data_IF_991649681722
#
_entry.id   IF_991649681722
#
_cell.length_a   1.000
_cell.length_b   1.000
_cell.length_c   1.000
_cell.angle_alpha   90.00
_cell.angle_beta   90.00
_cell.angle_gamma   90.00
#
_symmetry.space_group_name_H-M   'P 1'
#
loop_
_entity.id
_entity.type
_entity.pdbx_description
1 polymer ?
#
# COMPACT_ATOMS: atom_id res chain seq x y z
N UNK A 1 -24.88 58.76 -22.75
CA UNK A 1 -24.14 57.68 -23.55
C UNK A 1 -24.52 56.38 -22.87
N UNK A 2 -24.50 55.96 -21.63
CA UNK A 2 -24.20 55.57 -20.85
C UNK A 2 -25.31 54.46 -20.24
N UNK A 3 -26.66 53.82 -20.87
CA UNK A 3 -28.15 53.60 -21.38
C UNK A 3 -27.45 52.35 -21.84
N UNK A 4 -27.06 52.43 -23.28
CA UNK A 4 -26.60 51.48 -23.88
C UNK A 4 -25.76 50.27 -23.70
N UNK A 5 -24.70 50.70 -22.48
CA UNK A 5 -24.13 49.82 -21.98
C UNK A 5 -24.18 48.58 -21.56
N UNK A 6 -25.91 49.12 -20.83
CA UNK A 6 -26.58 48.27 -19.65
C UNK A 6 -27.35 46.96 -20.30
N UNK A 7 -27.83 47.08 -21.15
CA UNK A 7 -28.70 46.41 -21.79
C UNK A 7 -28.33 45.37 -22.57
N UNK A 8 -26.51 45.70 -22.30
CA UNK A 8 -25.55 44.14 -23.63
C UNK A 8 -25.29 43.42 -22.25
N UNK A 9 -25.04 44.45 -20.46
CA UNK A 9 -24.38 43.04 -20.33
C UNK A 9 -24.76 42.02 -19.61
N UNK A 10 -26.28 41.50 -19.51
CA UNK A 10 -26.84 39.94 -19.28
C UNK A 10 -26.43 39.35 -20.60
N UNK A 11 -26.16 39.98 -21.86
CA UNK A 11 -25.90 38.87 -22.91
C UNK A 11 -24.25 38.57 -22.84
N UNK A 12 -23.77 39.80 -22.58
CA UNK A 12 -21.80 39.22 -22.64
C UNK A 12 -21.62 38.60 -21.38
N UNK A 13 -22.66 38.23 -20.21
CA UNK A 13 -22.18 37.53 -19.11
C UNK A 13 -22.61 36.19 -19.50
N UNK A 14 -23.38 36.10 -19.83
CA UNK A 14 -23.85 34.36 -20.50
C UNK A 14 -23.10 33.95 -21.72
N UNK A 15 -22.27 34.99 -22.64
CA UNK A 15 -21.80 34.48 -23.84
C UNK A 15 -20.22 34.32 -22.88
N UNK A 16 -19.75 35.29 -21.23
CA UNK A 16 -18.83 35.14 -20.87
C UNK A 16 -18.68 33.38 -19.89
N UNK A 17 -19.63 33.26 -19.14
CA UNK A 17 -20.04 31.99 -18.97
C UNK A 17 -19.92 30.44 -19.83
N UNK A 18 -20.24 31.01 -21.09
CA UNK A 18 -20.70 29.61 -22.16
C UNK A 18 -19.38 29.46 -22.46
N UNK A 19 -18.22 30.19 -22.63
CA UNK A 19 -16.62 30.39 -23.42
C UNK A 19 -15.59 29.77 -21.77
N UNK A 20 -16.45 30.17 -20.94
CA UNK A 20 -15.51 29.39 -19.38
C UNK A 20 -15.97 27.90 -19.52
N UNK A 21 -16.77 27.49 -19.58
CA UNK A 21 -17.51 26.33 -19.57
C UNK A 21 -16.90 25.65 -20.80
N UNK A 22 -17.03 26.04 -22.11
CA UNK A 22 -16.25 25.45 -22.42
C UNK A 22 -14.60 25.38 -22.97
N UNK A 23 -14.19 26.57 -22.68
CA UNK A 23 -12.44 26.35 -21.87
C UNK A 23 -12.16 25.15 -21.24
N UNK A 24 -12.85 25.05 -19.77
CA UNK A 24 -12.61 24.11 -19.03
C UNK A 24 -13.25 22.99 -18.99
N UNK A 25 -14.25 22.35 -19.84
CA UNK A 25 -14.17 21.11 -20.90
C UNK A 25 -13.10 20.86 -21.83
N UNK A 26 -12.59 21.48 -22.38
CA UNK A 26 -10.98 21.35 -23.06
C UNK A 26 -10.04 21.44 -22.78
N UNK A 27 -10.01 21.87 -21.45
CA UNK A 27 -8.82 21.57 -20.68
C UNK A 27 -9.01 20.30 -20.07
N UNK A 28 -10.16 19.71 -19.18
CA UNK A 28 -10.58 18.60 -18.81
C UNK A 28 -9.86 17.16 -19.70
N UNK A 29 -10.36 17.43 -21.25
CA UNK A 29 -10.41 16.62 -22.29
C UNK A 29 -8.92 16.73 -22.57
N UNK A 30 -8.19 17.32 -22.29
CA UNK A 30 -6.38 17.84 -22.61
C UNK A 30 -5.71 16.95 -21.95
N UNK A 31 -6.32 17.60 -20.20
CA UNK A 31 -5.80 16.67 -19.13
C UNK A 31 -5.89 14.89 -18.91
N UNK A 32 -7.21 14.44 -19.33
CA UNK A 32 -7.94 12.99 -19.77
C UNK A 32 -6.99 12.43 -20.51
N UNK A 33 -6.81 13.15 -22.01
CA UNK A 33 -5.62 12.58 -23.00
C UNK A 33 -4.47 12.18 -22.72
N UNK A 34 -3.43 13.04 -21.75
CA UNK A 34 -2.45 13.30 -21.70
C UNK A 34 -2.55 12.21 -20.38
N UNK A 35 -3.28 12.03 -19.38
CA UNK A 35 -3.17 11.00 -18.06
C UNK A 35 -3.38 9.76 -18.65
N UNK A 36 -4.41 9.33 -19.74
CA UNK A 36 -4.53 8.40 -20.32
C UNK A 36 -2.98 7.61 -20.86
N UNK A 37 -2.48 8.49 -21.86
CA UNK A 37 -1.27 8.21 -22.64
C UNK A 37 -0.22 8.11 -21.31
N UNK A 38 0.03 7.93 -20.03
CA UNK A 38 0.84 7.66 -19.25
C UNK A 38 1.72 9.00 -18.62
N UNK A 39 1.46 10.34 -19.58
CA UNK A 39 1.99 11.38 -18.97
C UNK A 39 1.51 12.05 -17.28
N UNK A 40 2.58 12.60 -16.69
CA UNK A 40 1.92 13.16 -15.49
C UNK A 40 1.43 14.04 -15.74
N UNK A 41 -0.15 14.18 -15.08
CA UNK A 41 -1.01 15.53 -15.35
C UNK A 41 -0.59 16.65 -14.45
N UNK A 42 0.64 16.55 -13.42
CA UNK A 42 0.92 17.39 -12.69
C UNK A 42 1.68 18.81 -13.71
N UNK A 43 1.71 19.52 -13.22
CA UNK A 43 2.55 20.72 -13.71
C UNK A 43 3.90 20.88 -12.85
N UNK A 44 4.29 19.81 -12.06
CA UNK A 44 5.42 20.29 -10.80
C UNK A 44 5.92 18.91 -11.15
N UNK A 45 6.73 18.14 -10.71
CA UNK A 45 7.42 17.19 -10.03
C UNK A 45 7.43 17.16 -8.48
N UNK A 46 6.95 15.90 -8.01
CA UNK A 46 6.89 15.94 -6.94
C UNK A 46 8.42 16.20 -5.69
N UNK A 47 8.32 16.80 -4.68
CA UNK A 47 9.58 16.81 -3.54
C UNK A 47 10.31 15.50 -4.19
N UNK A 48 11.36 15.47 -3.99
CA UNK A 48 12.90 14.59 -4.30
C UNK A 48 12.63 14.29 -5.55
N UNK A 49 11.87 14.90 -6.85
CA UNK A 49 12.33 14.75 -8.15
C UNK A 49 12.28 16.36 -9.06
N UNK A 50 12.95 16.67 -9.80
CA UNK A 50 13.36 17.38 -10.79
C UNK A 50 12.37 16.83 -12.26
N UNK A 51 11.77 17.70 -13.33
CA UNK A 51 11.66 17.35 -14.50
C UNK A 51 13.21 17.60 -15.50
N UNK A 52 13.03 16.76 -16.42
CA UNK A 52 13.96 16.45 -17.56
C UNK A 52 14.35 17.66 -18.03
N UNK A 53 15.06 18.23 -18.37
CA UNK A 53 15.01 19.26 -19.67
C UNK A 53 14.65 19.01 -20.99
N UNK A 54 15.02 17.88 -21.18
CA UNK A 54 15.06 17.38 -22.76
C UNK A 54 13.26 17.09 -22.66
N UNK A 55 13.02 16.10 -21.63
CA UNK A 55 11.00 15.93 -21.80
C UNK A 55 10.54 16.08 -20.65
N UNK A 56 10.01 17.38 -20.33
CA UNK A 56 9.00 17.98 -19.48
C UNK A 56 8.48 16.53 -18.27
N UNK A 57 8.16 15.59 -19.36
CA UNK A 57 7.29 14.57 -19.03
C UNK A 57 7.95 13.54 -17.65
N UNK A 58 9.52 13.36 -18.32
CA UNK A 58 9.95 12.69 -17.91
C UNK A 58 10.50 13.21 -16.69
N UNK A 59 10.45 12.26 -15.21
CA UNK A 59 11.31 13.01 -13.80
C UNK A 59 12.74 12.41 -13.39
N UNK A 60 13.54 13.02 -13.15
CA UNK A 60 15.16 13.13 -12.68
C UNK A 60 15.17 13.14 -10.99
N UNK A 61 16.43 12.45 -10.73
CA UNK A 61 15.95 12.32 -9.17
C UNK A 61 17.00 13.48 -8.70
N UNK A 62 15.90 14.52 -7.87
CA UNK A 62 16.62 15.38 -7.51
C UNK A 62 18.24 14.78 -6.15
N UNK A 63 18.81 14.63 -5.90
CA UNK A 63 19.80 14.33 -5.05
C UNK A 63 19.36 14.22 -3.26
N UNK A 64 19.52 15.95 -3.39
CA UNK A 64 19.30 16.65 -2.25
C UNK A 64 18.00 16.26 -1.37
N UNK A 65 17.09 16.47 -2.23
CA UNK A 65 15.84 16.23 -1.71
C UNK A 65 15.53 14.47 -1.68
N UNK A 66 15.90 14.14 -2.56
CA UNK A 66 15.26 12.25 -2.52
C UNK A 66 16.08 12.11 -1.26
N UNK A 67 17.35 12.71 -0.73
CA UNK A 67 17.80 11.84 0.43
C UNK A 67 17.35 12.03 1.83
N UNK A 68 16.35 13.48 1.83
CA UNK A 68 15.34 13.61 2.65
C UNK A 68 14.08 12.63 2.55
N UNK A 69 14.19 12.28 1.52
CA UNK A 69 12.54 11.36 1.45
C UNK A 69 12.75 9.62 1.59
N UNK A 70 14.55 8.95 1.39
CA UNK A 70 14.95 8.57 2.00
C UNK A 70 15.23 7.91 3.62
N UNK A 71 15.33 8.96 4.37
CA UNK A 71 15.22 9.76 5.39
C UNK A 71 14.06 9.30 6.39
N UNK A 72 13.12 10.21 5.53
CA UNK A 72 11.75 9.69 6.22
C UNK A 72 11.36 8.22 5.77
N UNK A 73 11.41 7.68 4.85
CA UNK A 73 10.73 6.29 4.82
C UNK A 73 11.74 5.60 5.68
N UNK A 74 12.99 5.53 6.02
CA UNK A 74 13.73 5.09 7.07
C UNK A 74 13.44 4.88 8.51
N UNK A 75 12.93 5.96 8.78
CA UNK A 75 12.62 6.80 10.35
C UNK A 75 11.33 6.14 10.43
N UNK A 76 10.65 6.07 9.14
CA UNK A 76 9.11 5.37 9.70
C UNK A 76 9.24 3.73 9.99
N UNK A 77 10.43 3.31 8.63
CA UNK A 77 10.84 1.58 9.31
C UNK A 77 11.34 1.28 10.70
N UNK A 78 12.04 2.57 11.04
CA UNK A 78 12.62 2.27 12.51
C UNK A 78 11.07 2.47 13.71
N UNK A 79 10.49 2.64 13.15
CA UNK A 79 8.89 3.07 13.85
C UNK A 79 8.58 4.10 14.17
N UNK A 80 8.98 5.70 14.02
CA UNK A 80 8.62 6.59 14.29
C UNK A 80 7.22 6.83 13.36
N UNK A 81 6.35 7.62 14.06
CA UNK A 81 5.50 7.93 13.30
C UNK A 81 5.74 9.55 12.95
N UNK A 82 4.61 9.82 11.72
CA UNK A 82 4.70 11.51 11.09
C UNK A 82 4.93 12.20 11.82
N UNK A 83 4.81 12.08 13.00
CA UNK A 83 4.68 13.71 13.70
C UNK A 83 5.89 13.62 14.60
N UNK A 84 6.75 12.56 14.83
CA UNK A 84 8.18 12.11 15.58
C UNK A 84 9.02 12.91 14.44
N UNK A 85 8.95 12.47 13.02
CA UNK A 85 9.54 12.34 12.26
C UNK A 85 9.62 13.88 11.76
N UNK A 86 8.27 14.76 11.62
CA UNK A 86 8.22 16.14 11.21
C UNK A 86 9.20 16.64 12.49
N UNK A 87 8.92 16.11 13.65
CA UNK A 87 9.87 17.25 14.77
C UNK A 87 11.46 17.10 14.61
N UNK A 88 11.84 15.64 14.29
CA UNK A 88 13.43 15.81 14.13
C UNK A 88 13.63 16.38 12.66
N UNK A 89 12.94 16.38 11.76
CA UNK A 89 13.53 17.25 10.35
C UNK A 89 13.08 18.44 10.92
N UNK A 90 12.24 19.39 11.80
CA UNK A 90 12.47 20.90 12.66
C UNK A 90 13.83 20.93 13.11
N UNK A 91 13.97 19.98 14.46
CA UNK A 91 15.23 20.59 14.85
C UNK A 91 16.37 20.23 14.27
N UNK A 92 16.81 19.63 13.36
CA UNK A 92 17.58 19.27 12.17
C UNK A 92 17.53 20.49 11.02
N UNK A 93 16.57 21.61 11.54
CA UNK A 93 16.78 23.02 10.32
C UNK A 93 16.60 22.01 8.97
N UNK A 94 15.86 21.33 8.54
CA UNK A 94 15.61 20.66 7.42
C UNK A 94 14.65 21.45 6.35
N UNK A 95 14.62 22.39 5.32
CA UNK A 95 13.27 23.17 4.94
C UNK A 95 12.62 21.96 4.13
N UNK A 96 11.02 22.38 4.76
CA UNK A 96 10.36 22.18 3.97
C UNK A 96 9.94 21.88 2.42
N UNK A 97 8.98 21.17 1.74
CA UNK A 97 9.22 20.81 0.16
C UNK A 97 9.11 22.40 -0.31
N UNK A 98 8.27 22.79 0.26
CA UNK A 98 7.64 24.29 -0.03
C UNK A 98 8.63 25.63 -0.69
N UNK A 99 9.34 25.35 0.26
CA UNK A 99 10.80 26.69 0.79
C UNK A 99 11.18 26.01 -0.05
N UNK A 100 11.46 24.72 -0.35
CA UNK A 100 12.91 24.49 -1.02
C UNK A 100 12.66 24.05 -2.37
N UNK A 101 11.35 24.14 -2.94
CA UNK A 101 11.06 24.63 -4.40
C UNK A 101 10.84 25.58 -4.95
N UNK A 102 10.31 26.55 -3.68
CA UNK A 102 10.26 27.62 -3.64
C UNK A 102 11.80 28.65 -4.55
N UNK A 103 12.74 28.12 -2.94
CA UNK A 103 14.19 28.77 -3.49
C UNK A 103 15.03 28.59 -4.70
N UNK A 104 13.94 27.24 -5.64
CA UNK A 104 14.75 26.98 -6.54
C UNK A 104 13.74 27.84 -8.20
N UNK A 105 12.71 27.81 -7.51
CA UNK A 105 11.97 28.75 -9.01
C UNK A 105 11.22 27.92 -9.05
N UNK A 106 10.43 26.82 -8.57
CA UNK A 106 9.62 26.02 -8.97
C UNK A 106 8.28 25.70 -7.47
N UNK A 107 6.79 25.89 -8.48
CA UNK A 107 6.15 25.83 -7.40
C UNK A 107 5.56 26.81 -7.08
N UNK A 108 4.06 27.29 -6.14
CA UNK A 108 3.45 28.10 -5.81
C UNK A 108 4.36 29.49 -4.71
N UNK A 109 5.36 28.80 -4.30
CA UNK A 109 6.11 29.61 -3.00
C UNK A 109 7.20 30.32 -3.95
N UNK A 110 7.36 30.40 -6.00
CA UNK A 110 8.53 30.76 -5.75
C UNK A 110 9.07 32.54 -5.98
N UNK A 111 7.68 32.79 -5.97
CA UNK A 111 7.87 34.51 -6.00
C UNK A 111 7.84 34.93 -4.62
N UNK A 112 7.95 34.33 -3.50
CA UNK A 112 8.49 34.66 -2.33
C UNK A 112 9.75 34.91 -1.66
N UNK A 113 9.87 36.34 -1.00
CA UNK A 113 11.07 36.62 -0.75
C UNK A 113 11.33 35.88 0.27
N UNK A 114 10.74 35.54 1.33
CA UNK A 114 11.08 35.27 2.29
C UNK A 114 10.29 33.99 3.11
N UNK A 115 10.92 33.89 3.72
CA UNK A 115 9.89 32.20 4.19
C UNK A 115 10.14 32.27 5.89
N UNK A 116 9.37 32.73 6.70
CA UNK A 116 9.13 33.14 7.77
C UNK A 116 9.36 31.79 9.21
N UNK A 117 8.84 30.61 8.71
CA UNK A 117 9.45 29.38 9.16
C UNK A 117 9.36 28.15 7.72
N UNK A 118 11.01 28.23 7.68
CA UNK A 118 11.62 27.63 6.26
C UNK A 118 11.53 26.21 6.55
N UNK A 119 11.41 25.47 8.24
CA UNK A 119 11.46 23.86 8.76
C UNK A 119 10.80 23.79 9.35
N UNK A 120 9.15 24.47 9.14
CA UNK A 120 7.96 24.12 10.04
C UNK A 120 7.61 22.58 9.20
N UNK A 121 7.93 21.26 9.79
CA UNK A 121 7.49 20.29 8.92
C UNK A 121 6.16 19.92 9.87
N UNK A 122 4.85 19.38 9.24
CA UNK A 122 4.28 18.33 10.71
C UNK A 122 3.79 17.55 9.48
N UNK A 123 2.84 16.65 10.69
CA UNK A 123 2.56 15.39 10.64
C UNK A 123 1.92 15.08 8.82
N UNK A 124 1.36 16.18 8.40
CA UNK A 124 0.40 15.60 7.70
C UNK A 124 0.93 15.34 5.89
N UNK A 125 2.44 16.39 6.15
CA UNK A 125 3.20 16.71 5.22
C UNK A 125 4.43 15.19 5.01
N UNK A 126 4.45 14.82 6.55
CA UNK A 126 5.04 13.35 6.50
C UNK A 126 4.55 12.51 5.71
N UNK A 127 3.09 12.44 6.16
CA UNK A 127 2.33 11.58 5.83
C UNK A 127 1.92 11.72 4.23
N UNK A 128 1.86 12.99 4.24
CA UNK A 128 1.54 12.98 1.90
C UNK A 128 3.20 12.26 1.70
N UNK A 129 4.20 12.61 1.57
CA UNK A 129 5.40 11.34 1.36
C UNK A 129 5.03 10.45 1.63
N UNK A 130 4.83 10.12 2.93
CA UNK A 130 5.08 8.58 3.22
C UNK A 130 3.86 7.27 2.12
N UNK A 131 2.98 8.63 1.34
CA UNK A 131 2.00 7.50 0.82
C UNK A 131 1.78 7.83 -1.09
N UNK A 132 2.98 8.35 -0.82
CA UNK A 132 2.93 8.99 -2.48
C UNK A 132 3.42 7.84 -3.62
N UNK A 133 3.21 6.95 -4.05
CA UNK A 133 3.42 5.80 -5.09
C UNK A 133 4.56 6.11 -6.24
N UNK A 134 4.80 7.40 -6.62
CA UNK A 134 5.60 8.11 -7.49
C UNK A 134 6.79 7.79 -7.29
N UNK A 135 6.95 7.13 -5.77
CA UNK A 135 8.48 7.48 -5.01
C UNK A 135 8.92 5.92 -5.43
N UNK A 136 8.30 5.25 -5.96
CA UNK A 136 8.93 3.63 -6.65
C UNK A 136 9.16 3.78 -7.76
N UNK A 137 8.92 5.17 -8.56
CA UNK A 137 9.08 5.31 -10.37
C UNK A 137 7.90 5.11 -11.00
N UNK A 138 6.66 5.19 -10.38
CA UNK A 138 5.52 5.07 -10.88
C UNK A 138 4.84 6.09 -11.44
N UNK A 139 3.67 6.70 -12.04
CA UNK A 139 3.09 7.76 -12.48
C UNK A 139 1.52 7.35 -11.96
N UNK A 140 1.19 8.11 -11.10
CA UNK A 140 -0.16 7.75 -10.94
C UNK A 140 -0.93 8.93 -11.44
N UNK A 141 -2.41 8.68 -12.00
CA UNK A 141 -2.94 10.01 -12.59
C UNK A 141 -4.27 9.92 -11.86
N UNK A 142 -4.68 10.74 -11.97
CA UNK A 142 -6.34 10.81 -11.35
C UNK A 142 -6.27 10.55 -10.31
N UNK A 143 -5.62 11.13 -9.33
CA UNK A 143 -6.26 10.95 -7.57
C UNK A 143 -7.42 11.57 -7.50
N UNK A 144 -7.81 12.93 -7.99
CA UNK A 144 -8.67 13.44 -7.76
C UNK A 144 -9.69 14.45 -9.00
N UNK A 145 -10.97 14.98 -8.85
CA UNK A 145 -11.07 15.62 -9.62
C UNK A 145 -11.73 16.89 -9.13
N UNK A 146 -11.98 17.91 -9.69
CA UNK A 146 -13.07 18.91 -9.67
C UNK A 146 -14.22 18.87 -10.45
N UNK A 147 -15.39 19.16 -9.59
CA UNK A 147 -16.62 18.86 -10.51
C UNK A 147 -16.97 20.32 -11.36
N UNK A 148 -17.38 21.38 -10.76
CA UNK A 148 -16.49 22.82 -11.56
C UNK A 148 -15.85 23.10 -11.51
N UNK A 149 -15.63 24.35 -12.69
CA UNK A 149 -14.40 25.15 -12.58
C UNK A 149 -14.77 26.28 -11.91
N UNK A 150 -15.86 26.06 -10.86
CA UNK A 150 -16.16 27.54 -10.08
C UNK A 150 -15.71 27.03 -8.95
N UNK A 151 -15.86 25.61 -8.82
CA UNK A 151 -15.36 25.29 -7.39
C UNK A 151 -13.80 24.90 -7.21
N UNK A 152 -12.83 25.20 -6.36
CA UNK A 152 -11.74 25.48 -5.98
C UNK A 152 -11.82 23.88 -5.36
N UNK A 153 -12.47 23.29 -4.34
CA UNK A 153 -12.52 21.89 -3.78
C UNK A 153 -12.01 21.61 -4.55
N UNK A 154 -11.44 20.28 -4.09
CA UNK A 154 -10.73 18.80 -5.03
C UNK A 154 -11.33 17.55 -4.44
N UNK A 155 -11.91 16.76 -4.99
CA UNK A 155 -13.11 15.67 -4.65
C UNK A 155 -12.05 14.45 -5.17
N UNK A 156 -11.30 13.60 -4.07
CA UNK A 156 -11.28 11.95 -3.85
C UNK A 156 -11.19 11.26 -4.63
N UNK A 157 -10.57 10.48 -5.93
CA UNK A 157 -11.34 9.81 -6.84
C UNK A 157 -11.28 8.19 -6.26
N UNK A 158 -12.17 7.21 -6.00
CA UNK A 158 -11.85 5.58 -6.05
C UNK A 158 -10.12 5.52 -5.98
N UNK A 159 -9.57 4.31 -5.41
CA UNK A 159 -8.44 4.34 -6.10
C UNK A 159 -8.66 3.03 -7.39
N UNK A 160 -9.88 2.97 -7.75
CA UNK A 160 -10.03 1.89 -8.73
C UNK A 160 -10.07 2.77 -9.98
N UNK A 161 -10.12 3.65 -10.18
CA UNK A 161 -10.29 5.07 -10.94
C UNK A 161 -8.84 5.99 -11.00
N UNK A 162 -7.96 5.59 -10.36
CA UNK A 162 -6.74 5.42 -10.52
C UNK A 162 -5.92 5.05 -11.93
N UNK A 163 -5.30 5.90 -12.63
CA UNK A 163 -4.66 5.04 -13.09
C UNK A 163 -2.72 5.54 -13.23
N UNK A 164 -2.56 3.82 -13.01
CA UNK A 164 -0.92 3.83 -12.40
C UNK A 164 -0.28 3.07 -13.99
N UNK A 165 1.09 3.78 -14.10
CA UNK A 165 2.14 3.71 -15.01
C UNK A 165 3.18 3.16 -13.92
N UNK A 166 3.64 1.62 -14.91
CA UNK A 166 4.48 1.53 -13.37
C UNK A 166 5.80 1.92 -14.33
N UNK A 167 6.65 1.71 -13.70
CA UNK A 167 8.26 2.22 -14.05
C UNK A 167 8.42 3.24 -15.03
N UNK A 168 8.07 4.83 -15.06
CA UNK A 168 8.04 5.62 -15.72
C UNK A 168 9.48 6.32 -15.70
N UNK A 169 10.38 6.27 -14.29
CA UNK A 169 11.25 7.20 -14.09
C UNK A 169 12.01 6.47 -13.18
N UNK A 170 12.85 7.10 -12.82
CA UNK A 170 13.85 6.16 -12.19
C UNK A 170 13.32 6.38 -10.22
N UNK A 171 13.10 4.74 -9.25
CA UNK A 171 12.80 4.90 -8.39
C UNK A 171 13.79 5.79 -6.66
N UNK A 172 12.84 6.55 -6.25
CA UNK A 172 14.36 6.63 -4.98
C UNK A 172 13.68 5.98 -3.83
N UNK A 173 12.99 5.17 -3.90
CA UNK A 173 12.38 4.33 -2.54
C UNK A 173 11.93 2.80 -3.45
N UNK A 174 12.80 1.83 -3.36
CA UNK A 174 12.33 0.59 -3.35
C UNK A 174 10.68 -0.06 -3.18
N UNK A 175 10.38 -0.94 -3.70
CA UNK A 175 8.80 -1.42 -4.01
C UNK A 175 8.28 -2.02 -2.14
N UNK A 176 9.33 -3.09 -2.19
CA UNK A 176 9.66 -3.70 -0.93
C UNK A 176 9.17 -2.54 0.32
N UNK A 177 10.18 -1.78 0.30
CA UNK A 177 10.14 -0.48 1.96
C UNK A 177 9.04 0.21 1.55
N UNK A 178 8.64 0.56 0.14
CA UNK A 178 7.19 1.31 -0.18
C UNK A 178 5.95 0.80 0.64
N UNK A 179 5.90 -0.53 0.29
CA UNK A 179 5.11 -1.46 1.00
C UNK A 179 5.55 -1.51 2.10
N UNK A 180 6.39 -2.16 2.64
CA UNK A 180 6.14 -1.99 4.37
C UNK A 180 5.83 -0.95 5.00
N UNK A 181 5.92 0.56 4.67
CA UNK A 181 5.66 1.90 4.89
C UNK A 181 3.93 1.75 4.85
N UNK A 182 3.59 0.99 4.06
CA UNK A 182 1.86 1.33 3.81
C UNK A 182 1.11 -0.07 4.42
N UNK A 183 1.77 -0.68 4.64
CA UNK A 183 1.25 -1.70 5.78
C UNK A 183 1.46 -1.18 7.10
N UNK A 184 2.91 -0.79 7.73
CA UNK A 184 2.88 0.18 9.36
C UNK A 184 1.51 1.12 9.10
N UNK A 185 1.69 2.09 8.26
CA UNK A 185 0.70 3.22 8.37
C UNK A 185 -0.80 2.73 8.59
N UNK A 186 -1.61 1.13 7.88
CA UNK A 186 -2.64 0.74 8.39
C UNK A 186 -2.79 0.51 9.39
N UNK A 187 -2.04 0.37 10.96
CA UNK A 187 -2.37 0.24 11.84
C UNK A 187 -1.40 1.37 12.67
N UNK A 188 -1.79 2.50 13.07
CA UNK A 188 -1.03 3.38 13.81
C UNK A 188 -0.87 3.27 15.57
N UNK A 189 0.24 3.63 15.64
CA UNK A 189 1.13 3.26 17.12
C UNK A 189 1.23 4.23 17.63
N UNK A 190 0.38 4.36 18.97
CA UNK A 190 0.30 5.68 19.61
C UNK A 190 1.32 5.27 20.45
N UNK A 191 2.14 6.29 21.37
CA UNK A 191 2.59 6.41 22.54
C UNK A 191 1.95 6.31 23.44
N UNK A 192 2.30 5.19 24.50
CA UNK A 192 1.31 5.47 25.45
C UNK A 192 1.83 6.47 26.76
N UNK A 193 1.50 6.50 27.90
CA UNK A 193 1.95 7.02 29.33
C UNK A 193 3.33 6.97 29.27
N UNK A 194 3.80 6.13 29.10
CA UNK A 194 5.25 5.53 29.36
C UNK A 194 6.30 6.39 28.15
N UNK A 195 5.43 6.95 26.98
CA UNK A 195 6.80 8.16 25.99
C UNK A 195 6.78 6.83 24.75
N UNK A 196 6.46 6.20 24.76
CA UNK A 196 7.25 5.12 23.95
C UNK A 196 5.81 3.95 23.30
N UNK A 197 5.90 3.93 21.68
CA UNK A 197 5.09 3.11 21.39
C UNK A 197 5.47 1.26 20.73
N UNK A 198 4.64 0.41 22.01
CA UNK A 198 4.72 -1.01 21.65
C UNK A 198 5.09 -1.32 20.13
N UNK A 199 6.66 -1.50 19.60
CA UNK A 199 6.79 -2.44 17.93
C UNK A 199 5.78 -3.56 17.52
N UNK A 200 5.41 -4.22 18.49
CA UNK A 200 4.07 -5.15 18.23
C UNK A 200 2.69 -5.03 18.20
N UNK A 201 2.39 -3.67 18.38
CA UNK A 201 1.04 -3.12 18.30
C UNK A 201 0.76 -3.32 16.88
N UNK A 202 -0.39 -3.74 16.67
CA UNK A 202 -1.23 -4.51 15.80
C UNK A 202 -0.75 -5.35 14.66
N UNK A 203 0.48 -6.44 15.44
CA UNK A 203 0.73 -7.38 15.01
C UNK A 203 0.37 -8.94 15.59
N UNK A 204 -0.24 -8.40 16.65
CA UNK A 204 -0.61 -9.57 18.05
C UNK A 204 -2.27 -9.77 17.73
N UNK A 205 -2.56 -11.17 17.20
CA UNK A 205 -3.82 -11.01 17.17
C UNK A 205 -4.03 -12.73 17.91
N UNK A 206 -5.34 -13.13 18.60
CA UNK A 206 -5.86 -14.17 19.14
C UNK A 206 -6.10 -15.35 18.12
N UNK A 207 -5.77 -16.53 18.65
CA UNK A 207 -6.00 -17.27 16.95
C UNK A 207 -7.32 -18.04 17.29
N UNK A 208 -7.67 -17.68 18.46
CA UNK A 208 -9.75 -18.79 18.94
C UNK A 208 -10.15 -17.45 18.78
N UNK A 209 -10.30 -16.02 18.35
CA UNK A 209 -11.58 -15.21 17.91
C UNK A 209 -10.87 -14.59 16.98
N UNK A 210 -9.82 -14.22 16.39
CA UNK A 210 -9.26 -13.71 15.49
C UNK A 210 -8.96 -12.14 15.63
N UNK A 211 -9.87 -11.52 17.02
CA UNK A 211 -9.53 -10.16 17.52
C UNK A 211 -8.06 -9.85 17.62
N UNK A 212 -7.42 -8.49 17.32
CA UNK A 212 -6.48 -8.17 17.80
C UNK A 212 -6.21 -8.31 19.44
N UNK A 213 -5.14 -7.92 19.66
CA UNK A 213 -4.55 -8.30 20.96
C UNK A 213 -4.16 -6.83 21.38
N UNK A 214 -4.28 -6.29 22.52
CA UNK A 214 -4.00 -4.62 22.48
C UNK A 214 -3.05 -5.07 24.02
N UNK A 215 -2.09 -4.39 23.75
CA UNK A 215 -1.20 -4.25 24.79
C UNK A 215 -1.27 -3.08 26.00
N UNK A 216 -1.05 -3.39 27.41
CA UNK A 216 -1.79 -2.87 28.24
C UNK A 216 -0.10 -2.92 28.87
N UNK A 217 0.37 -2.12 29.72
CA UNK A 217 1.27 -1.47 30.41
C UNK A 217 1.41 -0.27 31.63
N UNK A 218 1.79 -0.42 32.59
CA UNK A 218 1.73 0.20 33.41
C UNK A 218 3.32 0.21 34.46
N UNK A 219 3.34 1.40 34.82
CA UNK A 219 5.28 1.29 35.62
C UNK A 219 4.99 0.38 36.68
N UNK A 220 3.78 -0.22 37.36
CA UNK A 220 3.42 -0.37 39.26
C UNK A 220 3.78 0.86 40.07
N UNK A 221 3.24 0.15 41.20
CA UNK A 221 3.51 1.12 42.43
C UNK A 221 4.00 0.41 43.42
N UNK A 222 5.17 0.07 43.80
CA UNK A 222 5.13 -0.88 44.57
C UNK A 222 5.03 -0.60 46.36
N UNK A 223 5.21 0.63 46.29
CA UNK A 223 4.67 1.26 47.59
C UNK A 223 3.14 0.98 47.73
N UNK A 224 2.27 0.56 47.10
CA UNK A 224 1.07 0.42 46.96
C UNK A 224 0.51 -0.79 46.29
N UNK A 225 1.36 -1.62 46.68
CA UNK A 225 1.51 -3.38 46.42
C UNK A 225 0.88 -3.51 44.58
N UNK A 226 1.05 -2.46 43.75
CA UNK A 226 1.03 -2.26 42.65
C UNK A 226 2.55 -2.91 41.77
N UNK A 227 2.65 -4.28 40.92
CA UNK A 227 4.34 -4.77 40.01
C UNK A 227 3.72 -4.08 38.94
N UNK A 228 4.74 -3.85 38.11
CA UNK A 228 4.56 -3.52 37.00
C UNK A 228 4.22 -4.47 36.06
N UNK A 229 3.85 -4.27 35.16
CA UNK A 229 2.65 -4.96 34.11
C UNK A 229 2.74 -4.65 32.96
N UNK A 230 2.90 -5.60 31.65
CA UNK A 230 3.39 -5.21 30.20
C UNK A 230 2.90 -6.50 29.61
N UNK A 231 1.66 -6.62 29.12
CA UNK A 231 1.13 -7.32 28.18
C UNK A 231 -0.29 -7.35 27.22
N UNK A 232 0.29 -8.31 26.67
CA UNK A 232 -0.77 -8.06 25.36
C UNK A 232 -2.08 -9.23 25.66
N UNK A 233 -3.53 -8.27 25.64
CA UNK A 233 -4.52 -9.39 26.17
C UNK A 233 -5.26 -9.05 24.99
N UNK A 234 -6.45 -10.39 24.79
CA UNK A 234 -7.65 -10.00 23.53
C UNK A 234 -8.58 -9.03 23.83
N UNK A 235 -8.80 -8.27 23.17
CA UNK A 235 -9.73 -6.99 22.82
C UNK A 235 -11.28 -7.41 22.73
N UNK A 236 -11.39 -8.70 22.29
CA UNK A 236 -12.80 -9.46 22.23
C UNK A 236 -13.07 -9.72 23.65
N UNK A 237 -12.58 -10.11 24.72
CA UNK A 237 -12.52 -10.64 26.19
C UNK A 237 -12.82 -9.52 27.02
N UNK A 238 -11.90 -8.41 26.86
CA UNK A 238 -11.90 -6.84 27.57
C UNK A 238 -13.16 -6.64 27.00
N UNK A 239 -13.57 -6.24 25.31
CA UNK A 239 -14.78 -5.48 25.33
C UNK A 239 -16.06 -6.44 25.86
N UNK A 240 -16.10 -7.94 25.72
CA UNK A 240 -17.08 -8.62 25.76
C UNK A 240 -17.68 -8.33 27.53
N UNK A 241 -16.39 -8.34 28.30
CA UNK A 241 -16.63 -8.27 29.62
C UNK A 241 -17.19 -7.14 30.29
N UNK A 242 -17.19 -5.80 29.60
CA UNK A 242 -17.69 -4.58 29.51
C UNK A 242 -19.50 -4.68 28.61
N UNK A 243 -19.44 -5.60 27.96
CA UNK A 243 -20.52 -5.28 27.46
C UNK A 243 -21.55 -6.55 27.32
N UNK A 244 -20.90 -7.33 28.37
CA UNK A 244 -21.82 -8.84 28.68
C UNK A 244 -21.74 -10.01 27.75
N UNK A 245 -20.45 -9.81 27.02
CA UNK A 245 -20.68 -11.03 26.01
C UNK A 245 -19.95 -11.79 25.88
N UNK A 246 -20.07 -13.18 25.58
CA UNK A 246 -19.10 -14.30 25.79
C UNK A 246 -18.45 -14.92 24.09
N UNK A 247 -17.37 -13.53 24.00
CA UNK A 247 -17.14 -14.23 22.96
C UNK A 247 -15.72 -14.78 22.85
N UNK A 248 -14.81 -14.57 23.65
CA UNK A 248 -13.53 -14.89 24.10
C UNK A 248 -12.79 -15.34 25.50
N UNK A 249 -12.10 -16.24 25.70
CA UNK A 249 -11.71 -16.80 27.17
C UNK A 249 -10.87 -15.70 27.45
N UNK A 250 -10.32 -15.52 28.64
CA UNK A 250 -9.46 -14.53 29.34
C UNK A 250 -7.96 -15.06 29.11
N UNK A 251 -7.62 -14.19 28.36
CA UNK A 251 -5.89 -14.91 28.16
C UNK A 251 -4.85 -13.52 27.78
N UNK A 252 -3.87 -14.07 28.15
CA UNK A 252 -2.95 -12.46 27.64
C UNK A 252 -1.26 -13.34 27.80
N UNK A 253 -0.52 -12.65 27.17
CA UNK A 253 1.15 -13.08 26.35
C UNK A 253 1.80 -12.25 27.01
N UNK A 254 3.05 -11.87 28.12
CA UNK A 254 3.74 -10.92 28.46
C UNK A 254 4.54 -10.58 27.09
N UNK A 255 4.75 -9.14 26.80
CA UNK A 255 5.41 -8.54 26.16
C UNK A 255 6.97 -9.27 26.30
N UNK A 256 7.35 -9.28 27.23
CA UNK A 256 9.02 -10.01 27.53
C UNK A 256 9.26 -11.45 26.85
N UNK A 257 7.99 -12.38 27.04
CA UNK A 257 8.29 -13.96 26.43
C UNK A 257 8.22 -13.75 25.22
N UNK A 258 6.66 -12.79 24.57
CA UNK A 258 6.92 -12.50 23.08
C UNK A 258 7.93 -11.80 22.35
N UNK A 259 8.57 -10.98 23.04
CA UNK A 259 9.91 -10.70 22.12
C UNK A 259 11.17 -11.47 22.05
N UNK A 260 10.76 -12.57 23.43
CA UNK A 260 11.67 -13.25 23.65
C UNK A 260 11.75 -14.48 22.40
N UNK A 261 10.41 -15.33 22.25
CA UNK A 261 10.14 -15.94 21.13
C UNK A 261 10.20 -15.62 19.95
N UNK A 262 9.69 -14.20 19.50
CA UNK A 262 10.28 -13.89 18.44
C UNK A 262 11.98 -13.57 17.95
N UNK A 263 12.74 -13.03 18.39
CA UNK A 263 14.14 -12.98 18.42
C UNK A 263 14.79 -14.27 18.47
N UNK A 264 14.40 -15.51 18.78
CA UNK A 264 15.31 -17.01 18.96
C UNK A 264 14.01 -17.39 17.96
N UNK A 265 12.44 -17.22 17.03
CA UNK A 265 12.45 -17.86 15.81
C UNK A 265 13.27 -17.09 14.58
N UNK A 266 13.35 -15.82 14.95
CA UNK A 266 14.47 -15.08 13.82
C UNK A 266 15.63 -15.71 13.39
N UNK A 267 16.38 -15.87 15.06
CA UNK A 267 17.95 -16.26 14.93
C UNK A 267 17.96 -17.64 14.81
N UNK A 268 16.50 -18.84 14.82
CA UNK A 268 16.98 -19.93 14.07
C UNK A 268 16.93 -20.04 12.91
N UNK A 269 15.49 -19.04 12.48
CA UNK A 269 15.27 -19.56 11.18
C UNK A 269 16.15 -18.79 10.33
N UNK A 270 16.83 -17.70 10.35
CA UNK A 270 17.83 -17.19 9.96
C UNK A 270 19.15 -17.95 9.79
N UNK A 271 19.56 -18.84 11.10
CA UNK A 271 20.76 -19.38 11.05
C UNK A 271 20.68 -20.67 9.98
N UNK A 272 19.43 -21.39 9.72
CA UNK A 272 19.27 -22.12 9.05
C UNK A 272 19.27 -21.54 7.47
N UNK A 273 18.34 -20.63 7.17
CA UNK A 273 18.55 -19.96 5.99
C UNK A 273 20.10 -19.50 5.50
N UNK A 274 20.81 -19.40 6.49
CA UNK A 274 21.87 -19.06 5.92
C UNK A 274 23.05 -20.25 5.94
N UNK A 275 23.00 -21.04 6.89
CA UNK A 275 23.69 -22.29 6.78
C UNK A 275 23.94 -23.56 5.60
N UNK A 276 21.99 -23.67 5.22
CA UNK A 276 21.46 -24.58 4.64
C UNK A 276 20.75 -24.11 3.15
N UNK A 277 21.27 -22.70 2.58
CA UNK A 277 20.91 -22.36 1.64
C UNK A 277 19.70 -22.91 0.92
N UNK A 278 20.14 -24.11 -0.38
CA UNK A 278 19.70 -24.99 -1.21
C UNK A 278 19.01 -25.31 -0.83
N UNK A 279 18.96 -26.16 0.74
CA UNK A 279 17.98 -26.94 1.68
C UNK A 279 16.67 -26.21 2.09
N UNK A 280 16.86 -25.17 2.07
CA UNK A 280 15.73 -24.20 2.59
C UNK A 280 15.44 -23.69 1.32
N UNK A 281 15.78 -23.49 0.14
CA UNK A 281 15.08 -23.03 -1.14
C UNK A 281 14.47 -24.13 -1.42
N UNK A 282 15.04 -25.21 -1.33
CA UNK A 282 14.38 -26.11 -1.62
C UNK A 282 12.82 -26.81 -0.99
N UNK A 283 13.14 -26.79 0.58
CA UNK A 283 12.09 -26.96 1.51
C UNK A 283 11.16 -25.74 1.40
N UNK A 284 11.32 -24.80 1.48
CA UNK A 284 10.26 -23.32 1.56
C UNK A 284 9.78 -23.55 -0.19
N UNK A 285 10.70 -23.91 -1.09
CA UNK A 285 10.70 -24.35 -2.39
C UNK A 285 8.82 -25.23 -2.25
N UNK A 286 9.57 -26.77 -1.93
CA UNK A 286 8.50 -27.85 -2.01
C UNK A 286 7.31 -27.48 -0.69
N UNK A 287 7.11 -26.78 0.01
CA UNK A 287 5.98 -26.74 0.57
C UNK A 287 5.44 -25.88 0.11
N UNK A 288 5.82 -25.08 -0.71
CA UNK A 288 4.82 -23.82 -1.90
C UNK A 288 4.78 -25.13 -2.96
N UNK A 289 5.67 -25.87 -3.69
CA UNK A 289 5.75 -26.67 -4.58
C UNK A 289 5.16 -28.12 -5.11
N UNK A 290 4.74 -28.19 -3.31
CA UNK A 290 4.35 -29.98 -3.90
C UNK A 290 2.42 -29.84 -3.75
N UNK A 291 2.01 -28.45 -3.26
CA UNK A 291 0.76 -28.36 -4.48
C UNK A 291 0.65 -27.35 -5.58
N UNK A 292 2.10 -26.82 -6.07
CA UNK A 292 1.78 -26.07 -7.33
C UNK A 292 2.24 -26.20 -8.59
N UNK A 293 3.61 -26.65 -8.55
CA UNK A 293 4.99 -26.91 -9.35
C UNK A 293 4.10 -27.94 -10.88
N UNK A 294 3.40 -28.88 -10.26
CA UNK A 294 2.90 -29.43 -11.68
C UNK A 294 1.45 -28.39 -12.25
N UNK A 295 0.50 -27.83 -11.43
CA UNK A 295 -0.23 -27.18 -10.79
C UNK A 295 -0.31 -25.67 -11.65
N UNK A 296 1.37 -25.00 -11.58
CA UNK A 296 1.46 -24.21 -12.15
C UNK A 296 1.73 -24.30 -13.76
N UNK A 297 2.27 -25.46 -14.48
CA UNK A 297 3.02 -25.65 -15.58
C UNK A 297 1.74 -25.65 -16.31
N UNK A 298 1.00 -26.24 -15.88
CA UNK A 298 -0.63 -26.84 -16.57
C UNK A 298 -1.78 -25.45 -16.64
N UNK A 299 -1.65 -24.90 -15.21
CA UNK A 299 -2.36 -23.73 -15.47
C UNK A 299 -1.82 -22.64 -16.63
N UNK A 300 -0.67 -22.16 -16.24
CA UNK A 300 -0.02 -21.29 -17.56
C UNK A 300 -0.39 -22.16 -19.09
N UNK A 301 0.12 -23.03 -19.36
CA UNK A 301 -0.36 -23.85 -20.46
C UNK A 301 -2.27 -23.51 -20.86
N UNK A 302 -3.03 -23.99 -19.82
CA UNK A 302 -4.35 -23.53 -19.93
C UNK A 302 -4.98 -21.98 -20.04
N UNK A 303 -4.05 -21.22 -19.21
CA UNK A 303 -4.49 -19.71 -19.13
C UNK A 303 -3.84 -19.42 -20.93
N UNK A 304 -3.44 -19.81 -21.61
CA UNK A 304 -2.98 -19.59 -23.06
C UNK A 304 -3.80 -19.97 -23.76
N UNK A 305 -4.24 -21.24 -23.24
CA UNK A 305 -4.93 -21.50 -24.47
C UNK A 305 -6.31 -21.01 -24.12
N UNK A 306 -6.84 -21.05 -22.80
CA UNK A 306 -8.34 -19.58 -22.74
C UNK A 306 -8.38 -18.32 -22.75
N UNK A 307 -7.19 -17.62 -23.12
CA UNK A 307 -7.15 -16.70 -23.84
C UNK A 307 -6.77 -16.90 -25.30
N UNK A 308 -6.40 -17.64 -26.03
CA UNK A 308 -6.61 -17.66 -27.58
C UNK A 308 -8.19 -17.88 -27.52
N UNK A 309 -9.14 -18.75 -26.86
CA UNK A 309 -10.30 -19.16 -26.59
C UNK A 309 -11.11 -17.80 -27.18
N UNK A 310 -10.99 -17.03 -25.75
CA UNK A 310 -11.75 -15.57 -25.72
C UNK A 310 -11.77 -14.68 -26.79
N UNK A 311 -10.29 -14.75 -27.62
CA UNK A 311 -9.67 -14.10 -28.71
C UNK A 311 -10.60 -14.80 -29.73
N UNK A 312 -10.54 -16.23 -30.02
CA UNK A 312 -11.69 -16.87 -30.96
C UNK A 312 -13.26 -16.66 -30.59
N UNK A 313 -13.19 -16.88 -29.49
CA UNK A 313 -14.77 -16.17 -29.45
C UNK A 313 -15.55 -14.92 -29.74
N UNK A 314 -14.83 -13.99 -29.59
CA UNK A 314 -14.88 -12.40 -29.73
C UNK A 314 -14.48 -12.41 -31.52
N UNK A 315 -13.66 -13.02 -32.37
CA UNK A 315 -14.24 -13.20 -33.64
C UNK A 315 -15.37 -13.70 -34.36
N UNK A 316 -15.47 -14.97 -33.63
CA UNK A 316 -17.25 -15.44 -33.62
C UNK A 316 -17.93 -14.49 -33.56
N UNK A 317 -18.19 -14.34 -32.48
CA UNK A 317 -19.38 -13.05 -31.80
C UNK A 317 -19.30 -11.49 -32.91
N UNK A 318 -18.02 -10.80 -33.52
CA UNK A 318 -18.16 -10.62 -34.08
C UNK A 318 -18.95 -10.75 -35.69
N UNK A 319 -18.45 -11.88 -36.21
CA UNK A 319 -18.78 -12.19 -37.47
C UNK A 319 -20.22 -12.52 -37.15
N UNK A 320 -20.81 -13.40 -36.48
CA UNK A 320 -22.27 -13.76 -36.02
C UNK A 320 -23.08 -12.34 -36.20
N UNK A 321 -22.57 -10.90 -35.59
CA UNK A 321 -23.17 -9.54 -35.41
C UNK A 321 -23.18 -9.34 -36.78
N UNK A 322 -22.10 -9.20 -37.86
CA UNK A 322 -22.38 -8.95 -38.77
C UNK A 322 -22.35 -9.73 -39.92
N UNK A 323 -22.49 -11.71 -40.12
CA UNK A 323 -23.51 -12.10 -41.00
C UNK A 323 -25.28 -11.66 -40.55
N UNK A 324 -25.73 -11.47 -39.30
CA UNK A 324 -27.31 -10.82 -39.06
C UNK A 324 -27.24 -9.54 -39.56
N UNK A 325 -26.62 -8.47 -39.67
CA UNK A 325 -26.60 -7.33 -39.91
C UNK A 325 -26.56 -7.06 -41.06
N UNK A 326 -26.52 -8.05 -42.39
CA UNK A 326 -26.34 -8.07 -43.72
C UNK A 326 -27.60 -9.36 -44.04
N UNK A 327 -28.28 -9.77 -43.42
CA UNK A 327 -29.12 -10.88 -43.55
C UNK A 327 -29.07 -12.01 -44.15
N UNK A 328 -27.94 -12.63 -43.86
CA UNK A 328 -27.71 -13.93 -43.95
C UNK A 328 -27.64 -14.84 -42.27
N UNK A 329 -28.41 -14.81 -41.50
CA UNK A 329 -28.48 -15.52 -40.62
C UNK A 329 -29.94 -14.98 -39.82
N UNK A 330 -30.94 -16.22 -40.21
CA UNK A 330 -31.96 -15.38 -39.33
C UNK A 330 -31.93 -14.84 -38.01
N UNK A 331 -32.95 -13.92 -37.15
CA UNK A 331 -32.84 -13.74 -36.26
C UNK A 331 -32.99 -14.79 -34.66
N UNK A 332 -33.62 -15.82 -35.34
CA UNK A 332 -34.25 -17.23 -34.21
C UNK A 332 -32.58 -17.99 -34.26
N UNK A 333 -32.26 -17.63 -35.10
CA UNK A 333 -30.90 -18.37 -35.55
C UNK A 333 -29.31 -17.42 -34.61
N UNK A 334 -29.91 -16.21 -34.81
CA UNK A 334 -28.71 -15.46 -33.90
C UNK A 334 -29.32 -15.40 -32.45
N UNK A 335 -30.13 -15.15 -32.18
CA UNK A 335 -30.82 -15.47 -30.96
C UNK A 335 -30.92 -17.02 -30.04
N UNK A 336 -30.50 -18.03 -30.59
CA UNK A 336 -30.00 -19.37 -30.29
C UNK A 336 -28.23 -18.84 -29.81
N UNK A 337 -27.56 -18.58 -31.17
CA UNK A 337 -26.45 -18.82 -31.03
C UNK A 337 -25.58 -17.76 -30.11
N UNK A 338 -26.14 -16.45 -30.20
CA UNK A 338 -25.17 -15.54 -29.37
C UNK A 338 -24.86 -15.62 -27.72
N UNK A 339 -26.40 -16.04 -27.47
CA UNK A 339 -25.90 -16.41 -25.76
C UNK A 339 -25.30 -17.63 -25.44
N UNK A 340 -25.31 -18.80 -26.48
CA UNK A 340 -24.39 -20.00 -25.94
C UNK A 340 -22.60 -19.37 -26.02
N UNK A 341 -22.44 -17.99 -26.74
CA UNK A 341 -21.15 -17.59 -27.40
C UNK A 341 -20.94 -16.96 -26.09
N UNK A 342 -21.89 -15.87 -25.38
CA UNK A 342 -21.18 -15.26 -24.76
C UNK A 342 -21.31 -15.46 -23.15
N UNK A 343 -22.47 -16.94 -23.02
CA UNK A 343 -21.75 -17.56 -21.34
C UNK A 343 -20.88 -18.25 -21.93
N UNK A 344 -20.49 -18.68 -22.77
CA UNK A 344 -18.60 -19.74 -22.92
C UNK A 344 -17.59 -18.67 -22.82
N UNK A 345 -17.88 -17.50 -23.30
CA UNK A 345 -16.85 -16.25 -23.09
C UNK A 345 -16.51 -15.83 -21.43
N UNK A 346 -17.84 -15.60 -21.36
CA UNK A 346 -17.89 -14.98 -19.27
C UNK A 346 -17.32 -16.41 -18.42
N UNK A 347 -17.69 -17.25 -18.87
CA UNK A 347 -17.13 -18.44 -17.75
C UNK A 347 -15.65 -18.82 -18.57
N UNK A 348 -15.25 -19.16 -19.48
CA UNK A 348 -13.24 -18.65 -19.65
C UNK A 348 -13.20 -17.33 -18.86
N UNK A 349 -13.38 -16.17 -19.44
CA UNK A 349 -13.31 -15.09 -18.74
C UNK A 349 -12.43 -15.24 -17.09
N UNK A 350 -13.55 -15.82 -16.42
CA UNK A 350 -14.27 -15.91 -14.98
C UNK A 350 -12.90 -17.08 -14.94
N UNK A 351 -12.78 -18.00 -15.21
CA UNK A 351 -11.72 -19.01 -15.43
C UNK A 351 -10.28 -18.57 -14.99
N UNK A 352 -10.08 -17.54 -16.31
CA UNK A 352 -8.36 -16.49 -16.34
C UNK A 352 -8.20 -16.30 -15.53
N UNK A 353 -9.08 -15.15 -15.25
CA UNK A 353 -9.27 -13.87 -13.93
C UNK A 353 -8.91 -15.32 -12.98
N UNK A 354 -9.17 -16.01 -12.60
CA UNK A 354 -8.81 -16.80 -11.27
C UNK A 354 -7.36 -18.04 -11.11
N UNK A 355 -7.21 -17.91 -12.81
CA UNK A 355 -5.94 -18.22 -12.86
C UNK A 355 -4.65 -17.64 -12.87
N UNK A 356 -5.12 -16.13 -13.09
CA UNK A 356 -3.98 -15.16 -13.15
C UNK A 356 -4.11 -14.78 -11.88
N UNK A 357 -4.83 -14.84 -11.02
CA UNK A 357 -4.37 -14.44 -9.33
C UNK A 357 -3.55 -15.43 -8.41
N UNK A 358 -3.87 -17.03 -9.19
CA UNK A 358 -2.88 -17.91 -8.28
C UNK A 358 -1.88 -18.21 -8.83
N UNK A 359 -1.87 -17.67 -9.95
CA UNK A 359 0.08 -17.75 -10.95
C UNK A 359 0.63 -16.22 -9.91
N UNK A 360 -0.40 -15.55 -9.88
CA UNK A 360 0.23 -14.24 -9.04
C UNK A 360 0.76 -14.52 -7.54
N UNK A 361 0.32 -14.93 -6.72
CA UNK A 361 -0.26 -15.60 -5.55
C UNK A 361 1.31 -16.27 -5.20
N UNK A 362 1.44 -17.67 -6.45
CA UNK A 362 3.03 -18.24 -6.98
C UNK A 362 4.44 -16.69 -6.76
N UNK A 363 4.16 -16.42 -7.97
CA UNK A 363 5.01 -15.41 -7.67
C UNK A 363 5.71 -14.55 -6.93
N UNK A 364 4.33 -14.61 -6.07
CA UNK A 364 4.81 -13.50 -4.87
C UNK A 364 5.15 -14.69 -3.72
N UNK A 365 5.31 -15.62 -3.55
CA UNK A 365 5.85 -16.52 -2.59
C UNK A 365 7.28 -16.82 -2.85
N UNK A 366 7.85 -17.11 -4.02
CA UNK A 366 9.29 -17.05 -4.59
C UNK A 366 9.73 -15.82 -4.37
N UNK A 367 9.11 -14.78 -4.26
CA UNK A 367 9.99 -13.63 -4.25
C UNK A 367 9.95 -13.01 -2.48
N UNK A 368 9.04 -13.49 -1.70
CA UNK A 368 9.12 -13.44 -0.48
C UNK A 368 10.61 -14.46 0.10
N UNK A 369 11.01 -15.68 -0.20
CA UNK A 369 12.07 -16.53 0.01
C UNK A 369 13.16 -15.85 0.07
N UNK A 370 13.51 -15.03 -1.57
CA UNK A 370 14.54 -14.22 -1.56
C UNK A 370 14.91 -13.32 -0.83
N UNK A 371 13.21 -12.37 -0.53
CA UNK A 371 13.75 -11.04 0.27
C UNK A 371 14.10 -11.60 1.78
N UNK A 372 13.45 -12.91 2.67
CA UNK A 372 13.88 -13.13 3.49
C UNK A 372 15.51 -14.08 3.72
N UNK A 373 15.89 -14.38 2.57
CA UNK A 373 17.53 -14.34 2.55
C UNK A 373 18.30 -13.36 2.10
N UNK A 374 17.80 -12.16 1.77
CA UNK A 374 18.56 -11.16 1.84
C UNK A 374 18.20 -10.27 2.60
N UNK A 375 17.22 -10.60 3.84
CA UNK A 375 17.18 -10.10 5.51
C UNK A 375 18.07 -10.76 6.35
N UNK A 376 18.28 -12.02 6.30
CA UNK A 376 18.42 -12.82 7.14
C UNK A 376 20.35 -12.63 7.30
N UNK A 377 20.31 -12.39 5.59
CA UNK A 377 22.29 -11.94 5.32
C UNK A 377 22.25 -10.25 5.53
N UNK A 378 21.78 -9.34 5.99
CA UNK A 378 21.11 -8.06 6.05
C UNK A 378 21.93 -8.18 7.59
N UNK A 379 21.29 -8.93 8.50
CA UNK A 379 21.15 -8.77 9.88
C UNK A 379 22.36 -9.96 10.38
N UNK A 380 23.32 -9.30 10.86
CA UNK A 380 24.75 -10.50 11.13
C UNK A 380 24.33 -10.19 12.55
N UNK A 381 24.00 -9.66 13.15
CA UNK A 381 23.54 -9.36 14.83
C UNK A 381 21.92 -9.59 15.16
N UNK A 382 21.91 -10.90 15.91
CA UNK A 382 20.48 -10.93 16.67
C UNK A 382 20.63 -10.98 18.14
N UNK A 383 21.53 -10.27 18.38
CA UNK A 383 21.72 -10.46 20.53
C UNK A 383 20.31 -9.46 21.26
N UNK A 384 19.82 -8.39 19.85
CA UNK A 384 17.81 -7.65 20.38
C UNK A 384 17.40 -7.31 19.37
N UNK A 385 16.24 -7.70 19.37
CA UNK A 385 15.00 -7.45 18.87
C UNK A 385 15.08 -5.93 18.74
N UNK A 386 15.30 -5.33 17.79
CA UNK A 386 15.21 -3.87 17.21
C UNK A 386 13.23 -4.07 16.52
N UNK A 387 13.07 -2.53 16.54
CA UNK A 387 11.81 -2.21 15.78
C UNK A 387 11.66 -2.99 14.55
N UNK A 388 12.94 -2.69 13.94
CA UNK A 388 13.30 -2.58 12.24
C UNK A 388 13.17 -4.13 11.56
N UNK A 389 14.13 -4.96 12.35
CA UNK A 389 13.80 -6.61 12.28
C UNK A 389 11.86 -6.99 12.41
N UNK A 390 11.45 -6.52 13.71
CA UNK A 390 10.24 -6.82 14.09
C UNK A 390 9.19 -6.71 12.47
N UNK A 391 9.22 -5.24 12.18
CA UNK A 391 8.95 -4.70 10.74
C UNK A 391 8.94 -5.62 9.70
N UNK A 392 10.14 -6.11 9.50
CA UNK A 392 10.68 -6.34 8.32
C UNK A 392 10.67 -7.76 8.38
N UNK A 393 10.35 -8.46 9.39
CA UNK A 393 10.54 -9.97 9.17
C UNK A 393 8.92 -10.78 9.74
N UNK A 394 8.28 -10.00 10.42
CA UNK A 394 6.94 -10.16 11.07
C UNK A 394 5.73 -9.72 10.27
N UNK A 395 4.62 -10.71 9.96
CA UNK A 395 3.52 -10.54 9.51
C UNK A 395 2.29 -10.44 10.60
N UNK A 396 2.35 -11.65 10.74
CA UNK A 396 1.42 -12.04 12.10
C UNK A 396 1.83 -12.34 12.98
N UNK A 397 1.76 -12.26 14.12
CA UNK A 397 1.53 -13.59 15.50
C UNK A 397 -0.05 -13.69 16.20
N UNK A 398 -0.34 -15.00 15.86
CA UNK A 398 -1.25 -15.50 16.64
C UNK A 398 -1.15 -16.15 17.70
N UNK A 399 -1.88 -16.05 19.02
CA UNK A 399 -1.84 -16.11 20.30
C UNK A 399 -2.77 -17.21 20.83
N UNK A 400 -2.72 -18.79 21.17
CA UNK A 400 -3.68 -19.46 21.55
C UNK A 400 -3.79 -19.04 22.78
N UNK A 401 -5.26 -19.50 23.28
CA UNK A 401 -5.30 -19.86 24.77
C UNK A 401 -4.31 -21.13 25.51
N UNK A 402 -4.30 -20.54 26.44
CA UNK A 402 -2.97 -21.28 27.58
C UNK A 402 -3.60 -22.65 27.90
N UNK A 403 -3.18 -24.01 27.62
CA UNK A 403 -3.83 -25.00 28.13
C UNK A 403 -2.97 -25.64 29.27
N UNK A 404 -3.32 -26.45 30.40
CA UNK A 404 -2.84 -27.14 31.36
C UNK A 404 -2.20 -28.40 31.12
N UNK A 405 -0.92 -28.20 30.94
CA UNK A 405 -0.28 -29.43 30.27
C UNK A 405 0.42 -30.01 31.83
N UNK A 406 0.28 -31.14 32.14
CA UNK A 406 0.84 -31.93 33.51
C UNK A 406 1.25 -30.91 34.80
N UNK A 407 0.45 -29.44 35.04
CA UNK A 407 0.23 -28.66 36.03
C UNK A 407 0.73 -27.17 35.71
N UNK A 408 1.62 -27.35 34.44
CA UNK A 408 1.88 -25.98 33.75
C UNK A 408 1.64 -25.57 33.05
N UNK A 409 1.46 -24.57 33.42
CA UNK A 409 0.91 -23.39 31.92
C UNK A 409 1.60 -23.57 30.21
N UNK A 410 1.09 -24.09 29.53
CA UNK A 410 1.23 -23.92 28.33
C UNK A 410 0.77 -23.02 27.35
N UNK A 411 1.47 -21.93 26.09
CA UNK A 411 0.86 -21.45 25.73
C UNK A 411 0.70 -21.61 24.26
N UNK A 412 0.51 -21.89 23.14
CA UNK A 412 0.88 -22.11 21.75
C UNK A 412 0.64 -20.46 21.02
N UNK A 413 2.04 -20.56 20.39
CA UNK A 413 2.11 -19.19 19.94
C UNK A 413 2.52 -19.02 18.51
N UNK A 414 1.88 -18.47 17.19
CA UNK A 414 2.15 -19.10 15.77
C UNK A 414 2.53 -17.60 15.55
N UNK A 415 4.31 -17.82 15.09
CA UNK A 415 4.51 -16.59 14.40
C UNK A 415 4.92 -16.35 12.67
N UNK A 416 4.07 -15.75 12.35
CA UNK A 416 3.66 -15.76 10.52
C UNK A 416 4.54 -14.47 10.28
N UNK A 417 5.60 -14.91 10.01
CA UNK A 417 6.58 -14.19 8.97
C UNK A 417 6.86 -14.07 7.66
N UNK A 418 7.44 -13.21 6.76
CA UNK A 418 7.24 -13.65 5.69
C UNK A 418 7.49 -15.07 4.45
N UNK A 419 7.89 -15.74 5.32
CA UNK A 419 8.06 -16.94 4.51
C UNK A 419 7.03 -17.71 6.02
N UNK A 420 5.72 -18.58 5.66
CA UNK A 420 5.41 -19.43 6.18
C UNK A 420 5.86 -20.58 6.08
N UNK A 421 6.86 -21.15 7.26
CA UNK A 421 7.09 -22.51 7.32
C UNK A 421 6.46 -23.24 8.29
#
# INVERSE_FOLDING_TARGET
DDQNSNEFAPFLNIMNEWYLRDLSRKQKTAIRVKGESGKPTTNTAIYGYRKDPEDKYHWLIDEEAAAVVRRIYRMNVEGMGPYEIARILYEDHVETPAVYLGKKGIGFWKSKEEYPNPYNWNGYMVGQILSKQEYIGDTVNFRSHKESYKDNSSIPNPKEEWLIFENTHEAIIDRETWELVQKLRKTPRRHDTLGEANPLTGLVFCADCGAKMYNHRFNGDLENGNYPYDAYECSAYKLASRNRTDVCCSHYISTKSLRALILETIRMASAYAISNQKEFMEKVRAASLIRQAEVAKDAKRKLNKDRKHITELDMIIKKLYESFAVGRISEERFDSLLPEYEEEQKALISAVSEAEERLSAFEEDTARVEQFLALAKKYTDFSELTTTMINEFIDKILVHEPEKVDGDRVQEVEILSLIHI
#
